data_IF_874921842013
#
_entry.id   IF_874921842013
#
_cell.length_a   1.000
_cell.length_b   1.000
_cell.length_c   1.000
_cell.angle_alpha   90.00
_cell.angle_beta   90.00
_cell.angle_gamma   90.00
#
_symmetry.space_group_name_H-M   'P 1'
#
loop_
_entity.id
_entity.type
_entity.pdbx_description
1 polymer ?
#
# COMPACT_ATOMS: atom_id res chain seq x y z
N UNK A 1 10.15 -30.94 -44.29
CA UNK A 1 9.29 -30.24 -43.87
C UNK A 1 9.23 -31.12 -42.35
N UNK A 2 9.40 -30.36 -41.15
CA UNK A 2 8.80 -28.87 -40.94
C UNK A 2 9.31 -28.94 -39.33
N UNK A 3 10.02 -27.49 -39.00
CA UNK A 3 10.61 -27.38 -37.68
C UNK A 3 9.25 -27.59 -36.47
N UNK A 4 9.45 -28.35 -35.55
CA UNK A 4 8.72 -28.19 -34.10
C UNK A 4 9.33 -27.48 -33.49
N UNK A 5 8.40 -26.16 -33.35
CA UNK A 5 8.91 -25.11 -32.33
C UNK A 5 8.54 -25.39 -30.92
N UNK A 6 9.43 -25.92 -30.33
CA UNK A 6 8.81 -25.99 -28.79
C UNK A 6 8.12 -25.34 -27.94
N UNK A 7 7.10 -24.68 -28.05
CA UNK A 7 6.29 -23.20 -27.10
C UNK A 7 6.99 -23.41 -25.45
N UNK A 8 7.85 -23.07 -25.38
CA UNK A 8 8.17 -22.43 -24.30
C UNK A 8 7.12 -22.01 -23.30
N UNK A 9 5.83 -22.75 -22.62
CA UNK A 9 5.04 -22.03 -22.04
C UNK A 9 5.48 -21.16 -20.85
N UNK A 10 5.27 -19.45 -21.45
CA UNK A 10 6.23 -18.88 -20.64
C UNK A 10 5.60 -18.81 -19.25
N UNK A 11 5.95 -19.68 -18.27
CA UNK A 11 5.67 -19.67 -16.32
C UNK A 11 5.05 -18.08 -16.46
N UNK A 12 4.23 -17.86 -16.07
CA UNK A 12 3.18 -16.17 -15.36
C UNK A 12 4.05 -16.30 -14.51
N UNK A 13 4.88 -15.81 -13.78
CA UNK A 13 5.42 -15.48 -12.43
C UNK A 13 4.31 -15.34 -11.84
N UNK A 14 4.37 -16.19 -10.56
CA UNK A 14 3.19 -15.60 -9.75
C UNK A 14 3.05 -14.25 -9.58
N UNK A 15 2.23 -13.20 -9.59
CA UNK A 15 2.63 -11.65 -9.40
C UNK A 15 2.60 -11.99 -7.69
N UNK A 16 3.74 -10.83 -7.95
CA UNK A 16 4.33 -10.45 -6.27
C UNK A 16 2.76 -10.16 -5.37
N UNK A 17 2.60 -11.36 -4.17
CA UNK A 17 1.02 -10.32 -3.61
C UNK A 17 1.58 -8.97 -3.21
N UNK A 18 0.47 -8.09 -3.72
CA UNK A 18 0.42 -7.00 -3.50
C UNK A 18 0.09 -6.71 -2.08
N UNK A 19 0.87 -6.19 -1.35
CA UNK A 19 0.63 -5.76 -0.04
C UNK A 19 -0.84 -5.48 0.09
N UNK A 20 -1.97 -5.74 0.75
CA UNK A 20 -3.09 -5.87 0.78
C UNK A 20 -3.30 -3.91 0.87
N UNK A 21 -3.93 -3.86 0.02
CA UNK A 21 -4.53 -2.29 -0.51
C UNK A 21 -5.18 -1.90 0.79
N UNK A 22 -6.26 -2.48 0.99
CA UNK A 22 -7.40 -2.41 1.83
C UNK A 22 -7.17 -1.98 3.00
N UNK A 23 -7.19 -0.88 3.65
CA UNK A 23 -6.58 -0.95 5.26
C UNK A 23 -8.05 0.02 6.06
N UNK A 24 -8.22 0.23 7.49
CA UNK A 24 -9.27 0.68 7.81
C UNK A 24 -8.63 2.35 8.10
N UNK A 25 -10.06 3.21 7.77
CA UNK A 25 -9.62 4.75 8.11
C UNK A 25 -9.54 4.73 10.06
N UNK A 26 -8.42 5.00 10.30
CA UNK A 26 -8.80 5.57 11.93
C UNK A 26 -9.51 6.86 12.55
N UNK A 27 -10.00 7.80 11.24
CA UNK A 27 -10.60 8.92 11.45
C UNK A 27 -12.21 8.23 11.18
N UNK A 28 -12.81 7.78 10.24
CA UNK A 28 -13.78 7.68 10.06
C UNK A 28 -14.33 5.99 10.05
N UNK A 29 -13.42 5.15 10.33
CA UNK A 29 -13.32 3.67 10.74
C UNK A 29 -14.34 2.83 9.37
N UNK A 30 -14.05 3.10 8.25
CA UNK A 30 -14.08 2.71 7.40
C UNK A 30 -13.81 1.37 6.69
N UNK A 31 -13.73 0.23 6.22
CA UNK A 31 -13.54 -0.62 5.87
C UNK A 31 -12.77 -0.96 4.66
N UNK A 32 -11.34 -0.77 3.95
CA UNK A 32 -10.87 -0.71 3.32
C UNK A 32 -10.62 0.26 1.88
N UNK A 33 -10.77 1.70 2.73
CA UNK A 33 -10.79 2.67 2.08
C UNK A 33 -9.23 3.63 2.22
N UNK A 34 -8.96 2.78 2.68
CA UNK A 34 -7.47 3.85 2.58
C UNK A 34 -6.33 3.11 1.70
N UNK A 35 -6.17 4.37 0.80
CA UNK A 35 -4.97 4.04 -0.46
C UNK A 35 -3.71 4.30 0.24
N UNK A 36 -2.86 3.44 0.20
CA UNK A 36 -1.16 3.60 0.47
C UNK A 36 -0.47 3.71 -1.15
N UNK A 37 0.23 4.75 -1.37
CA UNK A 37 1.13 5.27 -2.65
C UNK A 37 2.49 5.46 -2.02
N UNK A 38 2.95 4.71 -2.05
CA UNK A 38 5.04 4.61 -1.94
C UNK A 38 5.42 5.15 -3.27
N UNK A 39 6.07 6.68 -3.08
CA UNK A 39 6.86 7.80 -4.35
C UNK A 39 8.51 6.98 -3.88
N UNK A 40 8.61 7.05 -5.44
CA UNK A 40 10.44 6.70 -5.87
C UNK A 40 11.34 7.67 -5.15
N UNK A 41 10.32 8.77 -4.18
CA UNK A 41 11.35 10.01 -3.96
C UNK A 41 11.04 9.35 -1.97
N UNK A 42 11.63 8.17 -1.83
CA UNK A 42 11.48 7.63 -0.46
C UNK A 42 10.44 8.26 0.78
N UNK A 43 9.06 8.47 -0.02
CA UNK A 43 8.12 8.85 0.29
C UNK A 43 6.69 8.26 -0.04
N UNK A 44 5.75 8.04 1.14
CA UNK A 44 4.81 7.51 1.20
C UNK A 44 3.59 8.24 1.59
N UNK A 45 2.32 8.16 0.78
CA UNK A 45 1.51 9.08 1.34
C UNK A 45 -0.41 7.72 1.84
N UNK A 46 -0.49 8.00 2.36
CA UNK A 46 -2.06 7.76 2.88
C UNK A 46 -3.01 8.41 2.91
N UNK A 47 -4.28 7.92 1.71
CA UNK A 47 -5.49 8.91 1.32
C UNK A 47 -6.66 8.13 1.68
N UNK A 48 -7.76 8.46 2.82
CA UNK A 48 -8.99 8.06 2.78
C UNK A 48 -9.59 8.46 1.89
N UNK A 49 -10.42 7.76 0.96
CA UNK A 49 -11.29 8.18 -0.01
C UNK A 49 -13.10 8.45 0.70
N UNK A 50 -13.09 8.52 2.01
CA UNK A 50 -14.48 9.06 2.46
C UNK A 50 -14.10 10.18 3.30
N UNK A 51 -12.69 10.47 4.58
CA UNK A 51 -13.13 11.70 4.91
C UNK A 51 -11.97 12.60 4.50
N UNK A 52 -11.21 12.28 3.18
CA UNK A 52 -10.32 12.95 2.46
C UNK A 52 -8.80 13.33 3.49
N UNK A 53 -9.17 12.25 4.36
CA UNK A 53 -7.84 12.76 5.61
C UNK A 53 -6.58 12.46 4.86
N UNK A 54 -5.43 12.84 4.47
CA UNK A 54 -4.12 12.43 3.97
C UNK A 54 -3.01 12.58 4.90
N UNK A 55 -2.22 11.56 4.73
CA UNK A 55 -1.01 11.46 5.65
C UNK A 55 0.30 10.92 4.86
N UNK A 56 1.25 12.00 4.93
CA UNK A 56 2.67 11.93 4.74
C UNK A 56 4.03 11.35 5.27
N UNK A 57 4.25 10.29 4.57
CA UNK A 57 5.55 9.98 5.76
C UNK A 57 6.94 9.63 4.72
N UNK A 58 8.10 9.83 5.44
CA UNK A 58 8.82 9.05 5.31
C UNK A 58 9.28 7.28 4.49
N UNK A 59 9.31 6.83 3.38
CA UNK A 59 9.55 5.55 3.36
C UNK A 59 10.49 5.42 3.05
N UNK A 60 10.90 3.84 2.75
CA UNK A 60 12.20 3.51 2.79
C UNK A 60 12.20 2.43 1.87
N UNK A 61 13.46 1.33 1.25
CA UNK A 61 13.32 0.41 0.68
C UNK A 61 12.80 -0.58 0.89
N UNK A 62 12.45 -0.78 2.45
CA UNK A 62 11.88 -1.62 3.63
C UNK A 62 10.77 -1.63 3.68
N UNK A 63 10.09 -0.19 3.16
CA UNK A 63 8.37 0.05 3.84
C UNK A 63 8.10 -0.91 3.26
N UNK A 64 6.76 -1.20 3.65
CA UNK A 64 5.88 -1.73 3.38
C UNK A 64 4.30 -1.18 3.25
N UNK A 65 3.22 -1.12 2.88
CA UNK A 65 2.08 -0.28 3.19
C UNK A 65 1.38 -0.46 4.65
N UNK A 66 1.93 -1.39 5.11
CA UNK A 66 1.31 -1.43 6.77
C UNK A 66 2.36 -0.86 7.85
N UNK A 67 3.58 -0.41 7.34
CA UNK A 67 4.11 0.16 8.54
C UNK A 67 3.77 1.93 7.99
N UNK A 68 3.50 2.62 6.60
CA UNK A 68 2.61 3.32 6.76
C UNK A 68 1.74 3.89 7.50
N UNK A 69 0.46 2.56 7.23
CA UNK A 69 -0.78 2.48 7.73
C UNK A 69 -0.24 2.71 9.85
N UNK A 70 0.13 2.14 10.28
CA UNK A 70 0.60 2.04 11.61
C UNK A 70 1.47 3.23 12.06
N UNK A 71 2.25 3.92 11.46
CA UNK A 71 2.50 5.32 11.95
C UNK A 71 1.72 6.53 11.64
N UNK A 72 0.51 6.10 10.35
CA UNK A 72 -0.91 6.76 10.72
C UNK A 72 -1.74 6.92 11.52
N UNK A 73 -2.02 5.80 11.81
CA UNK A 73 -2.75 5.38 13.12
C UNK A 73 -2.23 5.83 15.00
N UNK A 74 -0.94 5.28 14.75
CA UNK A 74 0.07 5.74 15.84
C UNK A 74 -0.58 7.68 16.01
N UNK A 75 0.23 8.28 15.24
CA UNK A 75 -0.20 9.87 15.28
C UNK A 75 -1.65 10.22 15.47
N UNK A 76 -2.52 9.45 15.07
CA UNK A 76 -3.76 9.82 15.10
C UNK A 76 -4.18 9.94 16.30
N UNK A 77 -3.66 8.70 17.21
CA UNK A 77 -3.91 8.43 18.47
C UNK A 77 -3.24 8.86 19.36
N UNK A 78 -2.23 9.61 18.90
CA UNK A 78 -1.22 10.50 19.94
C UNK A 78 -1.74 12.03 20.48
N UNK A 79 -2.54 12.38 19.22
CA UNK A 79 -3.24 13.48 18.94
C UNK A 79 -4.39 13.94 19.60
N UNK A 80 -5.23 12.91 19.81
CA UNK A 80 -6.54 12.39 20.77
C UNK A 80 -6.24 12.49 22.27
N UNK A 81 -4.90 12.43 23.02
CA UNK A 81 -4.47 12.55 24.15
C UNK A 81 -3.86 13.77 24.49
N UNK A 82 -3.93 15.21 23.85
CA UNK A 82 -3.64 16.14 23.88
C UNK A 82 -3.75 17.35 24.56
#
# INVERSE_FOLDING_TARGET
MGRKKSRRTQIKGRAKPRAPTSFDCPECHAEGTVRVTISRKKTATAFCTICDAKYLTSANRLTASIDVYTKWVDEKNAKTYS
#
